data_IF_554399787547
#
_entry.id   IF_554399787547
#
_cell.length_a   1.000
_cell.length_b   1.000
_cell.length_c   1.000
_cell.angle_alpha   90.00
_cell.angle_beta   90.00
_cell.angle_gamma   90.00
#
_symmetry.space_group_name_H-M   'P 1'
#
loop_
_entity.id
_entity.type
_entity.pdbx_description
1 polymer ?
#
# COMPACT_ATOMS: atom_id res chain seq x y z
N UNK A 1 -39.27 22.71 48.65
CA UNK A 1 -37.66 23.51 48.70
C UNK A 1 -38.20 24.72 47.43
N UNK A 2 -37.60 24.05 46.24
CA UNK A 2 -37.77 24.80 44.85
C UNK A 2 -39.47 25.86 44.88
N UNK A 3 -40.33 24.84 45.61
CA UNK A 3 -41.71 25.73 45.41
C UNK A 3 -41.93 26.62 46.37
N UNK A 4 -41.23 26.84 47.34
CA UNK A 4 -40.98 27.69 48.73
C UNK A 4 -40.26 29.22 48.43
N UNK A 5 -39.01 29.02 47.34
CA UNK A 5 -38.14 30.19 47.13
C UNK A 5 -37.22 29.80 45.53
N UNK A 6 -37.91 30.96 44.75
CA UNK A 6 -37.44 30.74 43.05
C UNK A 6 -36.25 31.62 43.06
N UNK A 7 -35.46 32.25 44.08
CA UNK A 7 -34.17 32.90 43.80
C UNK A 7 -33.45 31.58 43.78
N UNK A 8 -33.81 30.89 44.32
CA UNK A 8 -32.81 29.41 44.88
C UNK A 8 -31.88 28.95 43.38
N UNK A 9 -33.06 28.63 42.21
CA UNK A 9 -32.22 28.86 41.21
C UNK A 9 -31.52 29.45 40.80
N UNK A 10 -31.20 31.22 40.56
CA UNK A 10 -29.91 31.96 40.26
C UNK A 10 -28.94 32.00 41.40
N UNK A 11 -29.15 31.61 42.76
CA UNK A 11 -28.28 31.28 43.95
C UNK A 11 -27.27 29.74 43.39
N UNK A 12 -28.45 29.21 43.27
CA UNK A 12 -27.33 27.91 42.21
C UNK A 12 -26.44 27.64 41.39
N UNK A 13 -27.21 28.46 40.26
CA UNK A 13 -26.14 28.86 38.59
C UNK A 13 -25.20 29.53 39.13
N UNK A 14 -25.47 31.00 40.16
CA UNK A 14 -24.04 31.69 40.12
C UNK A 14 -23.03 31.12 41.08
N UNK A 15 -23.23 30.08 42.04
CA UNK A 15 -22.16 29.24 42.68
C UNK A 15 -21.73 28.03 41.64
N UNK A 16 -22.22 27.68 40.97
CA UNK A 16 -22.20 26.38 39.70
C UNK A 16 -22.02 25.42 40.09
N UNK A 17 -23.18 25.23 40.71
CA UNK A 17 -24.40 24.06 41.80
C UNK A 17 -25.84 24.02 40.51
N UNK A 18 -25.64 22.25 40.25
CA UNK A 18 -27.10 22.56 39.20
C UNK A 18 -28.14 21.33 40.23
N UNK A 19 -29.19 22.29 40.31
CA UNK A 19 -30.09 21.89 41.41
C UNK A 19 -30.87 20.49 40.28
N UNK A 20 -30.50 19.60 40.14
CA UNK A 20 -30.52 18.09 39.60
C UNK A 20 -31.59 17.14 39.97
N UNK A 21 -32.75 16.95 39.23
CA UNK A 21 -33.55 15.56 39.36
C UNK A 21 -33.40 14.18 39.26
N UNK A 22 -33.62 13.04 39.21
CA UNK A 22 -32.98 11.97 39.22
C UNK A 22 -32.68 11.80 37.60
N UNK A 23 -33.99 12.44 36.91
CA UNK A 23 -34.17 12.38 35.41
C UNK A 23 -33.24 13.29 34.98
N UNK A 24 -32.64 14.44 35.22
CA UNK A 24 -31.47 15.33 34.54
C UNK A 24 -29.73 14.51 35.00
N UNK A 25 -29.96 13.85 36.37
CA UNK A 25 -28.80 13.47 36.43
C UNK A 25 -28.57 12.11 35.11
N UNK A 26 -29.87 11.41 34.96
CA UNK A 26 -29.25 10.13 33.97
C UNK A 26 -28.93 10.90 32.46
N UNK A 27 -29.84 11.79 31.83
CA UNK A 27 -29.58 12.33 30.72
C UNK A 27 -28.08 12.97 30.79
N UNK A 28 -27.97 13.59 31.72
CA UNK A 28 -26.02 14.04 31.65
C UNK A 28 -25.25 13.29 31.78
N UNK A 29 -25.46 12.02 32.66
CA UNK A 29 -24.43 10.76 32.04
C UNK A 29 -24.61 9.93 31.12
N UNK A 30 -25.87 10.05 30.98
CA UNK A 30 -25.78 9.21 29.03
C UNK A 30 -25.08 10.17 28.31
N UNK A 31 -25.33 11.92 28.15
CA UNK A 31 -25.04 12.32 27.57
C UNK A 31 -22.89 12.06 27.33
N UNK A 32 -22.56 12.71 28.79
CA UNK A 32 -21.11 11.95 28.87
C UNK A 32 -20.55 10.80 28.39
N UNK A 33 -21.52 9.47 28.60
CA UNK A 33 -21.70 8.13 27.87
C UNK A 33 -21.06 8.53 26.54
N UNK A 34 -22.08 8.87 26.08
CA UNK A 34 -22.23 9.23 24.47
C UNK A 34 -20.75 10.04 23.79
N UNK A 35 -20.45 11.32 24.80
CA UNK A 35 -19.32 12.14 24.28
C UNK A 35 -18.03 11.14 24.27
N UNK A 36 -17.77 9.93 25.81
CA UNK A 36 -17.14 9.19 25.46
C UNK A 36 -16.52 8.39 24.37
N UNK A 37 -18.21 7.18 23.88
CA UNK A 37 -18.09 6.43 22.64
C UNK A 37 -17.52 7.85 21.76
N UNK A 38 -17.80 8.93 21.04
CA UNK A 38 -17.74 9.77 20.10
C UNK A 38 -16.76 9.41 20.15
N UNK A 39 -15.37 10.47 21.27
CA UNK A 39 -13.94 9.89 21.53
C UNK A 39 -13.18 9.31 20.92
N UNK A 40 -13.90 8.10 21.78
CA UNK A 40 -12.98 6.37 21.29
C UNK A 40 -13.35 6.15 19.88
N UNK A 41 -14.21 6.38 19.31
CA UNK A 41 -14.59 6.28 17.99
C UNK A 41 -13.51 7.38 16.92
N UNK A 42 -13.33 8.58 17.34
CA UNK A 42 -12.18 9.81 16.64
C UNK A 42 -11.29 8.98 16.48
N UNK A 43 -10.64 8.70 18.15
CA UNK A 43 -9.33 8.27 18.53
C UNK A 43 -8.86 7.07 17.41
N UNK A 44 -9.52 5.50 17.19
CA UNK A 44 -9.67 4.72 16.45
C UNK A 44 -9.75 5.26 15.17
N UNK A 45 -10.85 6.25 14.35
CA UNK A 45 -10.70 6.55 13.11
C UNK A 45 -9.29 7.19 12.74
N UNK A 46 -8.39 8.23 13.74
CA UNK A 46 -7.43 8.59 13.03
C UNK A 46 -6.41 7.73 13.44
N UNK A 47 -6.20 6.65 14.00
CA UNK A 47 -5.34 5.64 14.05
C UNK A 47 -5.28 4.47 12.63
N UNK A 48 -6.54 4.05 12.53
CA UNK A 48 -6.27 3.93 11.22
C UNK A 48 -6.23 4.46 9.94
N UNK A 49 -6.43 6.19 10.29
CA UNK A 49 -5.84 6.64 8.67
C UNK A 49 -4.51 7.08 9.08
N UNK A 50 -3.89 7.03 9.94
CA UNK A 50 -2.37 6.87 10.06
C UNK A 50 -1.51 5.51 9.54
N UNK A 51 -2.22 4.51 9.65
CA UNK A 51 -1.35 2.73 10.03
C UNK A 51 -2.11 2.96 8.11
N UNK A 52 -3.04 3.23 7.40
CA UNK A 52 -3.37 3.87 6.48
C UNK A 52 -2.55 4.27 5.10
N UNK A 53 -1.75 5.15 5.96
CA UNK A 53 -0.97 6.29 5.04
C UNK A 53 0.43 5.57 5.44
N UNK A 54 0.70 5.00 6.35
CA UNK A 54 2.05 4.05 6.46
C UNK A 54 1.95 2.93 5.51
N UNK A 55 1.21 2.25 5.28
CA UNK A 55 0.78 1.04 4.39
C UNK A 55 1.08 1.53 2.85
N UNK A 56 0.25 2.58 2.94
CA UNK A 56 0.45 3.46 1.35
C UNK A 56 1.68 3.78 1.24
N UNK A 57 2.44 4.85 1.90
CA UNK A 57 3.93 4.55 1.72
C UNK A 57 5.01 3.60 1.47
N UNK A 58 4.69 2.50 2.43
CA UNK A 58 5.55 1.33 2.18
C UNK A 58 5.38 0.59 0.52
N UNK A 59 4.09 0.44 0.63
CA UNK A 59 3.48 0.16 -0.88
C UNK A 59 4.20 0.82 -2.35
N UNK A 60 3.88 2.12 -1.86
CA UNK A 60 4.56 3.55 -2.77
C UNK A 60 6.13 2.81 -3.18
N UNK A 61 6.77 2.28 -1.82
CA UNK A 61 8.35 2.08 -2.17
C UNK A 61 9.05 0.71 -2.72
N UNK A 62 7.56 -0.26 -2.21
CA UNK A 62 7.61 -1.76 -2.91
C UNK A 62 7.51 -1.51 -4.28
N UNK A 63 6.64 -0.91 -4.64
CA UNK A 63 6.41 -0.50 -6.26
C UNK A 63 7.60 0.19 -6.88
N UNK A 64 8.27 1.02 -6.41
CA UNK A 64 9.54 1.37 -7.07
C UNK A 64 10.74 0.48 -7.29
N UNK A 65 10.77 -0.38 -6.54
CA UNK A 65 12.06 -1.67 -6.00
C UNK A 65 11.39 -2.59 -7.02
N UNK A 66 10.50 -2.47 -7.23
CA UNK A 66 9.79 -3.75 -8.12
C UNK A 66 9.75 -3.04 -9.49
N UNK A 67 10.04 -2.12 -9.82
CA UNK A 67 9.90 -1.51 -10.79
C UNK A 67 11.13 -1.70 -11.74
N UNK A 68 12.31 -1.62 -10.74
CA UNK A 68 13.76 -1.71 -11.19
C UNK A 68 14.55 -3.00 -11.24
N UNK A 69 13.53 -3.83 -10.24
CA UNK A 69 13.88 -5.71 -10.67
C UNK A 69 13.74 -5.64 -12.03
N UNK A 70 12.30 -5.16 -12.62
CA UNK A 70 11.93 -5.92 -13.72
C UNK A 70 12.51 -5.32 -14.45
N UNK A 71 13.15 -4.24 -15.07
CA UNK A 71 14.41 -3.04 -15.60
C UNK A 71 15.50 -4.15 -15.91
N UNK A 72 15.91 -4.48 -14.67
CA UNK A 72 16.85 -5.42 -14.56
C UNK A 72 17.15 -7.08 -14.78
N UNK A 73 15.63 -7.61 -14.45
CA UNK A 73 15.67 -8.87 -15.33
C UNK A 73 15.40 -8.74 -17.08
N UNK A 74 15.14 -7.64 -17.56
CA UNK A 74 14.97 -7.18 -18.95
C UNK A 74 16.12 -6.94 -19.84
N UNK A 75 16.89 -6.30 -19.11
CA UNK A 75 18.89 -6.33 -19.42
C UNK A 75 19.30 -7.25 -19.19
N UNK A 76 19.36 -8.61 -17.98
CA UNK A 76 19.65 -9.88 -18.55
C UNK A 76 19.49 -10.36 -18.99
N UNK A 77 18.20 -10.42 -19.60
CA UNK A 77 17.31 -11.40 -20.61
C UNK A 77 17.84 -11.09 -21.96
N UNK A 78 18.12 -9.60 -21.93
CA UNK A 78 18.57 -9.02 -23.44
C UNK A 78 20.27 -9.55 -23.37
N UNK A 79 21.46 -9.25 -22.71
CA UNK A 79 22.47 -9.78 -22.34
C UNK A 79 22.75 -10.96 -22.98
N UNK A 80 22.17 -12.08 -22.15
CA UNK A 80 21.56 -13.61 -22.20
C UNK A 80 21.71 -13.44 -24.07
N UNK A 81 20.16 -13.14 -24.65
CA UNK A 81 20.16 -13.61 -25.71
C UNK A 81 21.05 -12.96 -26.70
N UNK A 82 21.66 -12.11 -26.68
CA UNK A 82 23.36 -11.44 -26.89
C UNK A 82 24.31 -12.48 -26.78
N UNK A 83 24.52 -12.81 -26.40
CA UNK A 83 25.51 -14.22 -25.83
C UNK A 83 25.45 -15.48 -26.21
N UNK A 84 24.27 -15.98 -26.46
CA UNK A 84 23.88 -16.89 -27.07
C UNK A 84 23.66 -16.73 -28.70
N UNK A 85 23.37 -15.46 -29.19
CA UNK A 85 23.68 -15.84 -30.51
C UNK A 85 25.23 -15.32 -31.18
N UNK A 86 26.20 -14.76 -29.83
CA UNK A 86 27.11 -14.89 -30.23
C UNK A 86 27.86 -15.97 -30.13
N UNK A 87 27.07 -17.07 -29.72
CA UNK A 87 28.24 -18.49 -29.18
C UNK A 87 27.75 -19.12 -30.22
N UNK A 88 26.68 -19.21 -30.80
CA UNK A 88 26.34 -19.61 -32.22
C UNK A 88 26.65 -19.47 -33.18
N UNK A 89 27.32 -18.29 -33.63
CA UNK A 89 27.45 -17.63 -34.75
C UNK A 89 29.50 -17.71 -34.93
N UNK A 90 29.79 -17.56 -33.39
CA UNK A 90 31.36 -17.52 -33.44
C UNK A 90 31.86 -19.22 -32.86
N UNK A 91 31.76 -19.92 -32.17
CA UNK A 91 31.86 -21.11 -31.50
C UNK A 91 31.41 -22.10 -31.87
N UNK A 92 30.38 -22.39 -32.22
CA UNK A 92 29.37 -23.17 -33.28
C UNK A 92 29.88 -23.82 -34.92
N UNK A 93 29.86 -22.48 -35.68
CA UNK A 93 30.33 -22.68 -36.40
C UNK A 93 31.99 -23.01 -36.94
N UNK A 94 32.33 -22.36 -36.01
CA UNK A 94 33.85 -22.65 -35.74
C UNK A 94 34.50 -24.35 -35.68
N UNK A 95 33.31 -24.86 -34.29
CA UNK A 95 33.48 -26.14 -34.52
C UNK A 95 32.95 -27.24 -35.50
N UNK A 96 32.03 -26.44 -36.47
CA UNK A 96 31.54 -26.81 -37.67
C UNK A 96 32.92 -27.09 -38.75
N UNK A 97 33.03 -26.11 -38.87
CA UNK A 97 34.55 -25.95 -39.91
C UNK A 97 35.61 -26.58 -39.70
N UNK A 98 35.71 -26.91 -38.32
CA UNK A 98 37.00 -27.81 -37.62
C UNK A 98 36.32 -29.58 -38.07
N UNK A 99 35.04 -29.74 -38.02
CA UNK A 99 34.67 -30.99 -38.35
C UNK A 99 35.10 -31.34 -40.11
N UNK A 100 34.04 -30.28 -40.61
CA UNK A 100 34.47 -30.20 -42.57
C UNK A 100 35.87 -30.51 -42.11
N UNK A 101 36.79 -30.36 -41.59
CA UNK A 101 38.23 -30.10 -41.77
C UNK A 101 38.73 -31.43 -41.73
N UNK A 102 37.82 -32.88 -40.85
CA UNK A 102 37.93 -33.87 -40.41
C UNK A 102 38.73 -34.00 -39.01
N UNK A 103 38.86 -33.09 -38.26
CA UNK A 103 39.60 -33.13 -36.93
C UNK A 103 38.30 -33.29 -35.90
N UNK A 104 38.71 -34.87 -35.61
CA UNK A 104 37.72 -34.80 -34.71
C UNK A 104 37.93 -34.11 -33.17
N UNK A 105 37.24 -33.05 -32.55
CA UNK A 105 36.96 -32.67 -31.12
C UNK A 105 36.23 -32.78 -30.33
N UNK A 106 36.78 -34.28 -29.39
CA UNK A 106 36.11 -34.18 -28.06
C UNK A 106 35.62 -35.36 -28.34
N UNK A 107 34.62 -36.08 -27.56
CA UNK A 107 33.55 -37.19 -27.18
C UNK A 107 32.26 -35.78 -26.63
N UNK A 108 31.10 -35.79 -27.58
CA UNK A 108 30.19 -35.42 -27.08
C UNK A 108 29.83 -33.99 -27.79
N UNK A 109 28.44 -33.70 -28.23
CA UNK A 109 27.85 -32.74 -28.90
C UNK A 109 27.35 -31.57 -28.10
N UNK A 110 28.13 -30.33 -28.55
CA UNK A 110 27.81 -29.30 -28.44
C UNK A 110 26.05 -28.54 -28.30
N UNK A 111 25.33 -28.68 -27.45
CA UNK A 111 23.81 -28.70 -27.22
C UNK A 111 23.60 -27.41 -28.19
N UNK A 112 22.77 -27.09 -28.32
CA UNK A 112 21.70 -25.85 -28.21
C UNK A 112 21.24 -24.83 -28.10
N UNK A 113 21.45 -23.48 -27.42
CA UNK A 113 21.37 -23.01 -26.13
C UNK A 113 20.44 -22.30 -26.41
N UNK A 114 18.72 -22.29 -25.88
CA UNK A 114 17.96 -21.86 -26.33
C UNK A 114 17.82 -20.33 -26.13
N UNK A 115 17.20 -19.33 -27.16
CA UNK A 115 16.93 -18.31 -26.77
C UNK A 115 15.88 -17.54 -25.63
N UNK A 116 15.68 -17.01 -24.88
CA UNK A 116 14.76 -16.69 -23.91
C UNK A 116 13.66 -15.44 -24.82
N UNK A 117 12.59 -15.70 -24.50
CA UNK A 117 11.38 -14.77 -25.59
C UNK A 117 10.52 -14.11 -23.77
N UNK A 118 10.79 -14.61 -23.02
CA UNK A 118 10.35 -14.01 -21.42
C UNK A 118 10.51 -12.71 -21.42
N UNK A 119 9.79 -11.71 -21.68
CA UNK A 119 9.32 -10.45 -20.52
C UNK A 119 9.17 -10.44 -19.57
N UNK A 120 9.66 -9.48 -18.63
CA UNK A 120 8.71 -8.91 -17.56
C UNK A 120 7.29 -8.89 -17.53
N UNK A 121 6.55 -9.44 -17.15
CA UNK A 121 5.08 -9.29 -16.90
C UNK A 121 4.93 -7.85 -16.14
N UNK A 122 4.69 -6.75 -16.82
CA UNK A 122 4.06 -5.16 -15.88
C UNK A 122 2.45 -5.70 -15.60
N UNK A 123 2.35 -5.32 -14.56
CA UNK A 123 1.20 -5.16 -14.04
C UNK A 123 -0.08 -3.91 -15.30
N UNK A 124 -0.70 -4.50 -16.09
CA UNK A 124 -1.42 -3.21 -16.90
C UNK A 124 -2.67 -2.55 -16.03
N UNK A 125 -2.90 -2.92 -14.77
CA UNK A 125 -3.83 -2.18 -13.61
C UNK A 125 -3.46 -0.54 -13.13
N UNK A 126 -3.63 0.50 -13.68
CA UNK A 126 -3.49 1.68 -13.35
C UNK A 126 -3.48 1.17 -11.96
N UNK A 127 -2.07 2.57 -11.54
CA UNK A 127 -2.02 2.47 -10.08
C UNK A 127 -3.21 3.25 -9.53
N UNK A 128 -3.74 2.68 -8.28
CA UNK A 128 -4.55 2.75 -7.72
C UNK A 128 -4.56 4.01 -7.20
N UNK A 129 -6.06 5.29 -8.21
CA UNK A 129 -5.95 6.36 -8.03
C UNK A 129 -7.45 6.26 -6.98
N UNK A 130 -6.44 6.22 -5.99
CA UNK A 130 -7.26 6.50 -4.42
C UNK A 130 -8.35 8.37 -5.24
N UNK A 131 -9.42 8.00 -4.97
CA UNK A 131 -10.73 9.35 -4.98
C UNK A 131 -9.76 10.05 -4.49
N UNK A 132 -9.70 11.84 -4.29
CA UNK A 132 -9.92 12.51 -3.14
C UNK A 132 -10.81 12.55 -2.67
N UNK A 133 -10.28 12.64 -1.05
CA UNK A 133 -11.97 12.59 -0.33
C UNK A 133 -12.72 13.95 -0.47
N UNK A 134 -14.02 13.12 -0.67
CA UNK A 134 -15.26 14.10 -1.19
C UNK A 134 -15.03 14.77 0.40
N UNK A 135 -14.79 16.17 -0.21
CA UNK A 135 -14.61 17.07 0.87
C UNK A 135 -16.38 17.59 0.72
N UNK A 136 -16.87 17.75 2.21
CA UNK A 136 -17.85 17.63 2.28
C UNK A 136 -18.79 18.95 1.56
N UNK A 137 -19.45 18.76 0.52
CA UNK A 137 -20.62 19.55 -0.18
C UNK A 137 -21.76 19.55 0.33
N UNK A 138 -21.91 20.19 1.67
CA UNK A 138 -23.30 20.58 2.69
C UNK A 138 -23.12 20.98 3.81
N UNK A 139 -23.52 22.29 4.41
CA UNK A 139 -24.28 23.07 3.83
C UNK A 139 -24.27 24.68 4.62
N UNK A 140 -23.99 25.87 4.47
CA UNK A 140 -25.13 27.00 4.93
C UNK A 140 -25.03 26.87 6.37
#
# INVERSE_FOLDING_TARGET
>A
ALEHDPELWDFAFRNRVLLATPTNLVAIARTVAMVWSQDKLAQEAREIGRMAGELHGRLKTASEHLKRVGGGLQTAVANYNKFVGSFERNVLTSARRLEDKGIEIGKGAIEDVPEIEASPRYADTPALALDEPVGESQSA
#
